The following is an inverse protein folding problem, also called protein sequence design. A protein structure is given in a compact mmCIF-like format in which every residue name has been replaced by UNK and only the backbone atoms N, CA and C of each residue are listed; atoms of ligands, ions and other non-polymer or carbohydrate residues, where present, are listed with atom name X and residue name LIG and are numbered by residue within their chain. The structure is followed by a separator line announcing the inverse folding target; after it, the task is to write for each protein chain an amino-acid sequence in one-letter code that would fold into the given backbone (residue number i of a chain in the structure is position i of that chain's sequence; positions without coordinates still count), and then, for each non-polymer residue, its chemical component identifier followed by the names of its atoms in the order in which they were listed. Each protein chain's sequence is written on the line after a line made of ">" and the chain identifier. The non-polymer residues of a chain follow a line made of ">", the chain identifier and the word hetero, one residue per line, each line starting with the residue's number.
data_IF_221518174977
#
_entry.id   IF_221518174977
#
_cell.length_a   1.000
_cell.length_b   1.000
_cell.length_c   1.000
_cell.angle_alpha   90.00
_cell.angle_beta   90.00
_cell.angle_gamma   90.00
#
_symmetry.space_group_name_H-M   'P 1'
#
loop_
_entity.id
_entity.type
_entity.pdbx_description
1 polymer ?
#
# COMPACT_ATOMS: atom_id res chain seq x y z
N UNK A 1 6.58 59.44 21.95
CA UNK A 1 6.35 58.64 22.82
C UNK A 1 5.79 56.87 21.60
N UNK A 2 6.88 56.32 20.83
CA UNK A 2 6.77 55.31 19.88
C UNK A 2 7.06 54.22 20.80
N UNK A 3 6.09 53.58 20.33
CA UNK A 3 5.85 51.88 21.42
C UNK A 3 6.40 51.27 19.96
N UNK A 4 7.57 50.71 20.01
CA UNK A 4 8.61 49.63 18.80
C UNK A 4 7.60 48.55 19.23
N UNK A 5 6.60 47.52 18.20
CA UNK A 5 5.89 46.64 19.02
C UNK A 5 7.46 45.14 18.11
N UNK A 6 8.07 44.42 19.29
CA UNK A 6 8.94 43.49 18.36
C UNK A 6 7.77 42.21 18.41
N UNK A 7 8.25 41.87 16.96
CA UNK A 7 7.63 40.67 16.65
C UNK A 7 8.32 39.82 16.91
N UNK A 8 7.70 38.51 18.11
CA UNK A 8 8.84 37.31 18.12
C UNK A 8 8.08 36.40 17.16
N UNK A 9 9.05 36.27 16.66
CA UNK A 9 8.88 34.89 15.38
C UNK A 9 9.42 33.46 16.05
N UNK A 10 7.92 32.89 16.09
CA UNK A 10 8.32 31.60 16.89
C UNK A 10 8.70 30.58 15.67
N UNK A 11 9.44 29.69 15.99
CA UNK A 11 10.08 28.68 15.46
C UNK A 11 8.81 27.42 15.30
N UNK A 12 8.72 26.95 13.87
CA UNK A 12 7.83 25.84 13.43
C UNK A 12 8.99 25.09 13.24
N UNK A 13 8.63 23.80 14.54
CA UNK A 13 9.62 22.86 14.39
C UNK A 13 8.42 21.81 13.10
N UNK A 14 9.06 21.92 11.97
CA UNK A 14 8.56 20.68 11.38
C UNK A 14 8.95 19.43 11.75
N UNK A 15 7.75 18.97 12.53
CA UNK A 15 7.58 17.25 13.14
C UNK A 15 8.26 16.71 11.70
N UNK A 16 9.60 16.36 11.40
CA UNK A 16 9.54 15.99 10.66
C UNK A 16 9.05 13.96 10.66
N UNK A 17 8.22 14.07 9.12
CA UNK A 17 6.53 13.07 9.20
C UNK A 17 7.88 11.65 8.91
N UNK A 18 7.59 10.71 10.25
CA UNK A 18 8.12 9.65 11.13
C UNK A 18 7.63 8.73 9.77
N UNK A 19 8.61 7.92 8.49
CA UNK A 19 8.23 7.33 7.65
C UNK A 19 7.65 6.34 8.86
N UNK A 20 6.29 5.82 7.66
CA UNK A 20 5.30 5.30 8.25
C UNK A 20 5.71 3.17 8.34
N UNK A 21 7.21 3.48 7.12
CA UNK A 21 7.45 1.67 6.72
C UNK A 21 8.59 1.74 7.47
N UNK A 22 9.34 2.35 8.58
CA UNK A 22 10.40 2.34 9.39
C UNK A 22 10.38 0.88 9.99
N UNK A 23 8.76 0.36 10.27
CA UNK A 23 8.83 -0.40 11.44
C UNK A 23 7.95 -2.01 10.52
N UNK A 24 8.77 -2.02 9.24
CA UNK A 24 8.76 -3.20 8.95
C UNK A 24 10.01 -3.97 8.91
N UNK A 25 9.93 -5.42 8.95
CA UNK A 25 11.08 -6.26 8.78
C UNK A 25 11.83 -6.12 7.76
N UNK A 26 13.67 -5.71 8.11
CA UNK A 26 14.31 -5.49 6.91
C UNK A 26 14.58 -6.37 5.55
N UNK A 27 13.97 -7.54 5.60
CA UNK A 27 13.19 -8.45 4.72
C UNK A 27 12.77 -7.32 3.30
N UNK A 28 11.95 -6.67 3.85
CA UNK A 28 10.45 -5.72 3.11
C UNK A 28 11.45 -4.21 3.52
N UNK A 29 11.81 -3.92 2.05
CA UNK A 29 12.92 -3.13 1.90
C UNK A 29 12.26 -1.92 0.41
N UNK A 30 11.05 -2.39 -0.30
CA UNK A 30 11.17 -2.19 -1.15
C UNK A 30 9.74 -2.02 -1.22
N UNK A 31 9.32 -0.89 -1.05
CA UNK A 31 7.69 -0.77 -0.77
C UNK A 31 7.02 -0.12 -1.66
N UNK A 32 5.86 -0.72 -2.13
CA UNK A 32 4.90 -0.13 -3.29
C UNK A 32 4.03 0.82 -2.83
N UNK A 33 3.75 2.21 -2.97
CA UNK A 33 2.76 3.05 -2.72
C UNK A 33 2.16 3.81 -3.97
N UNK A 34 1.29 4.56 -3.13
CA UNK A 34 0.15 5.79 -3.95
C UNK A 34 0.28 6.37 -2.97
N UNK A 35 1.03 7.35 -2.77
CA UNK A 35 1.07 8.62 -1.77
C UNK A 35 1.65 9.92 -2.32
N UNK A 36 0.80 11.01 -2.59
CA UNK A 36 1.20 12.52 -3.45
C UNK A 36 2.59 12.81 -2.82
N UNK A 37 2.30 12.73 -1.19
CA UNK A 37 4.05 12.85 -0.58
C UNK A 37 5.23 12.47 -1.18
N UNK A 38 5.25 11.20 -1.25
CA UNK A 38 6.21 10.71 -1.50
C UNK A 38 6.59 10.46 -3.08
N UNK A 39 5.35 10.14 -3.70
CA UNK A 39 5.14 9.69 -5.51
C UNK A 39 5.47 11.42 -6.37
N UNK A 40 6.23 10.87 -7.20
CA UNK A 40 6.48 12.00 -8.15
C UNK A 40 5.19 12.31 -8.90
N UNK A 41 4.28 13.62 -9.42
CA UNK A 41 2.85 14.07 -9.85
C UNK A 41 3.12 12.78 -11.02
N UNK A 42 4.31 12.51 -11.79
CA UNK A 42 4.15 11.96 -12.99
C UNK A 42 3.69 10.54 -12.64
N UNK A 43 3.63 10.14 -11.64
CA UNK A 43 4.09 8.61 -11.39
C UNK A 43 2.36 8.25 -10.39
N UNK A 44 1.50 7.28 -11.04
CA UNK A 44 0.65 7.01 -9.97
C UNK A 44 0.94 6.08 -8.69
N UNK A 45 2.38 5.73 -8.77
CA UNK A 45 2.53 4.58 -8.10
C UNK A 45 4.12 4.91 -8.10
N UNK A 46 4.70 4.53 -6.95
CA UNK A 46 5.81 4.54 -6.66
C UNK A 46 6.67 3.40 -5.58
N UNK A 47 7.96 3.08 -5.92
CA UNK A 47 8.70 2.33 -4.99
C UNK A 47 9.62 3.06 -3.94
N UNK A 48 9.43 2.80 -2.50
CA UNK A 48 10.28 3.86 -1.60
C UNK A 48 10.63 2.89 -0.83
N UNK A 49 12.02 3.08 0.08
CA UNK A 49 12.70 2.28 1.02
C UNK A 49 11.74 2.68 2.10
N UNK A 50 12.40 1.73 3.65
CA UNK A 50 11.98 1.93 4.67
C UNK A 50 12.19 3.36 5.36
N UNK A 51 12.94 4.14 4.30
CA UNK A 51 12.92 5.61 5.31
C UNK A 51 12.24 6.53 4.42
N UNK A 52 11.03 6.32 2.99
CA UNK A 52 10.49 6.92 2.85
C UNK A 52 11.30 7.53 1.69
N UNK A 53 12.10 7.10 1.09
CA UNK A 53 12.90 7.32 0.04
C UNK A 53 12.48 6.81 -1.27
N UNK A 54 11.99 7.83 -2.45
CA UNK A 54 12.04 7.25 -3.42
C UNK A 54 13.21 6.25 -4.24
N UNK A 55 12.98 5.08 -4.73
CA UNK A 55 13.84 3.87 -5.31
C UNK A 55 13.17 4.24 -6.73
N UNK A 56 12.20 4.34 -7.42
CA UNK A 56 11.67 4.32 -8.90
C UNK A 56 10.44 4.17 -8.95
N UNK A 57 10.22 3.10 -9.90
CA UNK A 57 8.46 3.01 -10.84
C UNK A 57 8.71 1.41 -10.54
N UNK A 58 7.36 0.89 -10.39
CA UNK A 58 7.46 -0.28 -10.44
C UNK A 58 7.31 -1.21 -11.76
N UNK A 59 7.62 -0.67 -12.77
CA UNK A 59 8.06 -1.39 -14.13
C UNK A 59 9.58 -1.44 -14.32
N UNK A 60 10.18 -1.22 -12.99
CA UNK A 60 11.53 -1.26 -13.19
C UNK A 60 12.25 -1.69 -11.91
N UNK A 61 11.65 -1.21 -11.24
CA UNK A 61 11.80 -2.14 -9.49
C UNK A 61 10.85 -3.11 -9.10
N UNK A 62 11.45 -4.37 -8.48
CA UNK A 62 10.95 -5.09 -7.64
C UNK A 62 10.06 -4.72 -6.03
N UNK A 63 9.20 -5.54 -5.72
CA UNK A 63 8.79 -4.58 -4.65
C UNK A 63 7.80 -5.85 -4.06
N UNK A 64 8.11 -5.69 -3.07
CA UNK A 64 8.08 -6.88 -1.25
C UNK A 64 7.22 -6.15 0.17
N UNK A 65 6.82 -4.86 -0.43
CA UNK A 65 5.55 -4.36 0.67
C UNK A 65 4.59 -4.08 -0.30
N UNK A 66 3.16 -3.54 0.62
CA UNK A 66 2.40 -2.51 -0.05
C UNK A 66 2.43 -1.74 1.07
N UNK A 67 2.56 -0.23 0.63
CA UNK A 67 2.16 0.60 1.96
C UNK A 67 0.78 1.69 1.44
N UNK A 68 1.57 3.03 1.93
CA UNK A 68 -0.29 3.85 1.24
C UNK A 68 -0.47 3.94 0.31
N UNK A 69 -1.87 3.89 0.18
CA UNK A 69 -2.35 3.89 -1.30
C UNK A 69 -3.48 5.39 -1.00
N UNK A 70 -3.38 6.38 0.04
CA UNK A 70 -4.40 7.46 -0.04
C UNK A 70 -4.18 8.51 -1.33
N UNK A 71 -2.89 7.78 -1.83
CA UNK A 71 -2.78 9.18 -3.24
C UNK A 71 -3.41 8.98 -4.27
N UNK A 72 -4.19 7.37 -4.36
CA UNK A 72 -5.32 7.56 -5.56
C UNK A 72 -6.08 8.31 -5.78
N UNK A 73 -6.02 9.24 -7.18
CA UNK A 73 -7.58 9.50 -7.60
C UNK A 73 -8.78 9.01 -7.17
N UNK A 74 -10.09 9.59 -6.84
CA UNK A 74 -11.41 8.94 -6.39
C UNK A 74 -12.10 8.80 -7.11
N UNK A 75 -11.78 8.66 -8.80
CA UNK A 75 -12.23 7.55 -9.76
C UNK A 75 -11.98 6.52 -9.80
N UNK A 76 -10.73 6.53 -8.71
CA UNK A 76 -10.23 4.46 -8.60
C UNK A 76 -10.98 3.89 -7.89
N UNK A 77 -11.68 2.65 -8.37
CA UNK A 77 -12.66 1.85 -7.58
C UNK A 77 -11.29 0.27 -7.09
N UNK A 78 -11.42 -0.11 -8.76
CA UNK A 78 -10.64 -1.18 -8.30
C UNK A 78 -9.16 -1.12 -8.34
N UNK A 79 -8.00 -2.01 -7.95
CA UNK A 79 -6.53 -1.67 -8.14
C UNK A 79 -6.30 -2.98 -8.56
N UNK A 80 -5.01 -3.68 -8.58
CA UNK A 80 -4.56 -4.88 -8.86
C UNK A 80 -3.09 -4.87 -8.92
N UNK A 81 -2.85 -5.65 -7.98
CA UNK A 81 -1.30 -5.79 -7.27
C UNK A 81 -0.95 -7.59 -7.88
N UNK A 82 0.23 -7.09 -8.55
CA UNK A 82 0.94 -8.31 -9.04
C UNK A 82 2.42 -8.79 -8.79
N UNK A 83 2.45 -9.27 -7.47
CA UNK A 83 3.79 -9.55 -6.95
C UNK A 83 4.85 -9.98 -7.58
N UNK A 84 4.87 -10.93 -8.70
CA UNK A 84 6.21 -11.70 -9.55
C UNK A 84 6.73 -12.88 -8.64
N UNK A 85 5.38 -13.59 -7.76
CA UNK A 85 6.03 -14.29 -6.77
C UNK A 85 7.05 -14.00 -4.94
N UNK A 86 7.26 -12.77 -5.61
CA UNK A 86 7.76 -12.03 -4.41
C UNK A 86 6.91 -12.23 -3.18
N UNK A 87 7.62 -12.84 -1.45
CA UNK A 87 6.92 -12.65 -0.40
C UNK A 87 6.37 -11.19 -0.29
N UNK A 88 5.11 -11.56 0.21
CA UNK A 88 4.55 -9.43 0.12
C UNK A 88 3.91 -9.43 1.66
N UNK A 89 4.70 -8.09 2.32
CA UNK A 89 3.90 -7.55 3.51
C UNK A 89 2.85 -6.70 2.85
N UNK A 90 1.87 -6.66 4.06
CA UNK A 90 0.63 -5.64 3.71
C UNK A 90 0.17 -5.14 4.73
N UNK A 91 0.85 -5.72 6.35
CA UNK A 91 0.16 -4.89 7.14
C UNK A 91 0.18 -3.40 7.35
N UNK A 92 0.81 -2.90 6.38
CA UNK A 92 1.33 -1.62 6.39
C UNK A 92 0.15 -0.72 5.69
N UNK A 93 -0.90 -1.60 4.78
CA UNK A 93 -0.72 -1.12 3.60
C UNK A 93 -2.19 -0.04 4.33
N UNK A 94 -2.88 0.82 3.68
CA UNK A 94 -3.85 2.13 3.49
C UNK A 94 -4.23 2.15 2.51
N UNK A 95 -5.51 2.17 2.40
CA UNK A 95 -6.19 2.02 1.13
C UNK A 95 -7.15 2.97 1.35
N UNK A 96 -7.74 3.72 0.17
CA UNK A 96 -8.96 4.88 0.23
C UNK A 96 -10.31 4.12 0.11
N UNK A 97 -10.99 4.58 1.19
CA UNK A 97 -12.39 3.95 1.12
C UNK A 97 -13.64 4.20 -0.35
N UNK A 98 -12.88 4.43 -1.25
CA UNK A 98 -13.24 4.70 -2.64
C UNK A 98 -12.90 3.27 -3.67
N UNK A 99 -11.97 2.33 -3.07
CA UNK A 99 -11.94 0.93 -3.50
C UNK A 99 -12.89 0.01 -3.06
N UNK A 100 -13.86 -0.39 -4.20
CA UNK A 100 -14.36 -1.65 -3.58
C UNK A 100 -13.56 -3.01 -4.39
N UNK A 101 -13.05 -2.90 -5.39
CA UNK A 101 -12.43 -4.23 -5.70
C UNK A 101 -11.14 -4.19 -5.66
N UNK A 102 -10.31 -5.11 -5.22
CA UNK A 102 -8.86 -5.28 -4.86
C UNK A 102 -8.71 -7.05 -5.96
N UNK A 103 -7.39 -6.97 -6.48
CA UNK A 103 -6.63 -8.49 -6.85
C UNK A 103 -5.56 -8.55 -6.33
N UNK A 104 -5.40 -9.67 -6.19
CA UNK A 104 -3.91 -9.78 -5.37
C UNK A 104 -3.50 -11.16 -6.58
N UNK A 105 -2.61 -11.16 -7.12
CA UNK A 105 -2.14 -11.95 -7.94
C UNK A 105 -0.40 -12.09 -8.02
N UNK A 106 -0.03 -13.75 -7.54
CA UNK A 106 1.42 -14.23 -7.78
C UNK A 106 1.70 -13.41 -7.03
N UNK A 107 1.68 -13.82 -5.51
CA UNK A 107 2.25 -13.27 -4.54
C UNK A 107 2.02 -14.35 -3.11
N UNK A 108 2.98 -14.05 -2.74
CA UNK A 108 3.42 -14.41 -1.26
C UNK A 108 3.19 -13.95 -0.10
N UNK A 109 2.73 -14.57 0.79
CA UNK A 109 2.46 -13.87 2.11
C UNK A 109 3.32 -14.39 3.34
N UNK A 110 4.36 -13.50 4.37
CA UNK A 110 5.03 -14.18 5.54
C UNK A 110 3.72 -15.38 6.05
N UNK A 111 4.46 -16.42 6.98
CA UNK A 111 3.71 -17.41 7.72
C UNK A 111 2.83 -16.49 8.78
N UNK A 112 3.53 -15.55 9.35
CA UNK A 112 3.13 -15.00 10.67
C UNK A 112 1.81 -14.13 10.18
N UNK A 113 1.16 -13.84 11.17
CA UNK A 113 -0.76 -13.54 10.88
C UNK A 113 -0.43 -12.08 9.94
N UNK A 114 -0.26 -12.34 8.55
CA UNK A 114 -0.83 -11.15 8.21
C UNK A 114 -2.18 -10.48 8.51
N UNK A 115 -2.47 -9.08 8.91
CA UNK A 115 -3.65 -9.10 9.38
C UNK A 115 -4.06 -7.39 8.20
N UNK A 116 -4.60 -7.25 7.10
CA UNK A 116 -4.54 -5.83 5.70
C UNK A 116 -5.51 -5.57 6.15
N UNK A 117 -4.93 -4.68 6.19
CA UNK A 117 -6.32 -3.38 6.81
C UNK A 117 -6.84 -3.28 5.70
N UNK A 118 -7.90 -3.84 5.09
CA UNK A 118 -8.88 -3.87 4.11
C UNK A 118 -9.48 -2.54 3.79
N UNK A 119 -9.82 -2.06 1.78
CA UNK A 119 -10.45 -0.79 2.22
C UNK A 119 -12.02 -0.71 3.24
N UNK A 120 -12.69 -0.26 3.35
CA UNK A 120 -13.65 0.02 4.22
C UNK A 120 -14.78 -0.20 3.33
N UNK A 121 -14.83 -0.24 1.80
CA UNK A 121 -15.99 -0.22 1.02
C UNK A 121 -15.62 -1.57 0.01
N UNK A 122 -14.73 -2.77 0.66
CA UNK A 122 -13.90 -3.86 -0.29
C UNK A 122 -15.27 -4.44 -0.88
N UNK A 123 -16.14 -4.63 -1.74
CA UNK A 123 -17.24 -5.33 -2.10
C UNK A 123 -16.51 -7.19 -3.16
N UNK A 124 -15.23 -6.69 -3.54
CA UNK A 124 -14.90 -7.83 -4.00
C UNK A 124 -13.10 -7.87 -4.48
N UNK A 125 -12.54 -9.23 -3.81
CA UNK A 125 -11.55 -9.78 -3.47
C UNK A 125 -10.85 -10.70 -4.75
N UNK A 126 -10.53 -10.85 -5.50
CA UNK A 126 -9.96 -11.77 -6.74
C UNK A 126 -8.54 -12.41 -5.87
N UNK A 127 -8.74 -13.31 -5.34
CA UNK A 127 -7.32 -14.11 -5.66
C UNK A 127 -6.65 -15.04 -6.35
N UNK A 128 -5.35 -14.49 -6.86
CA UNK A 128 -4.90 -15.73 -7.25
C UNK A 128 -3.61 -15.88 -7.93
N UNK A 129 -2.89 -17.34 -7.18
CA UNK A 129 -1.56 -17.62 -7.19
C UNK A 129 -1.21 -17.25 -5.77
N UNK A 130 -1.72 -17.30 -4.39
CA UNK A 130 -1.27 -16.79 -3.25
C UNK A 130 -1.62 -17.50 -2.17
N UNK A 131 -1.14 -17.34 -1.18
CA UNK A 131 -1.04 -18.54 -0.18
C UNK A 131 -1.84 -17.04 1.10
N UNK A 132 -2.32 -16.33 1.00
CA UNK A 132 -2.96 -15.26 2.14
C UNK A 132 -4.54 -16.23 2.67
N UNK A 133 -4.19 -16.41 3.93
CA UNK A 133 -5.23 -17.20 4.63
C UNK A 133 -5.85 -15.98 5.75
N UNK A 134 -6.28 -14.98 5.71
CA UNK A 134 -6.54 -13.81 6.06
C UNK A 134 -7.18 -12.97 5.19
N UNK A 135 -9.12 -13.54 5.07
CA UNK A 135 -9.54 -12.52 4.05
C UNK A 135 -10.65 -12.03 4.94
N UNK A 136 -11.41 -10.87 4.36
CA UNK A 136 -12.19 -10.09 5.03
C UNK A 136 -13.70 -10.58 5.21
N UNK A 137 -14.67 -10.81 6.47
CA UNK A 137 -15.71 -11.62 6.44
C UNK A 137 -16.74 -11.36 6.02
N UNK A 138 -16.59 -9.53 5.70
CA UNK A 138 -17.57 -9.25 4.83
C UNK A 138 -17.74 -9.05 3.29
N UNK A 139 -16.60 -9.84 2.75
CA UNK A 139 -16.55 -9.52 0.60
C UNK A 139 -17.00 -10.59 0.56
N UNK A 140 -17.43 -10.75 -0.63
CA UNK A 140 -17.81 -11.79 -1.82
C UNK A 140 -16.50 -12.50 -2.31
N UNK A 141 -15.88 -13.23 -1.71
CA UNK A 141 -14.65 -13.97 -2.42
C UNK A 141 -14.95 -14.37 -3.40
N UNK A 142 -14.68 -14.07 -4.39
CA UNK A 142 -14.57 -15.05 -5.82
C UNK A 142 -13.35 -15.40 -5.96
N UNK A 143 -13.05 -16.53 -5.27
CA UNK A 143 -12.03 -17.50 -5.19
C UNK A 143 -12.30 -17.70 -6.84
N UNK A 144 -11.68 -16.96 -7.72
CA UNK A 144 -11.36 -17.21 -8.77
C UNK A 144 -10.73 -19.33 -8.84
N UNK A 145 -11.21 -20.02 -8.95
CA UNK A 145 -11.25 -21.77 -8.81
C UNK A 145 -10.32 -21.98 -9.96
N UNK A 146 -9.24 -21.69 -9.96
CA UNK A 146 -8.43 -21.91 -11.56
C UNK A 146 -9.34 -23.26 -12.12
N UNK A 147 -9.34 -23.01 -13.56
CA UNK A 147 -10.07 -23.41 -14.34
C UNK A 147 -9.99 -25.13 -14.34
N UNK A 148 -9.07 -25.45 -14.03
CA UNK A 148 -8.03 -26.59 -13.14
C UNK A 148 -8.55 -27.56 -12.46
N UNK A 149 -9.56 -27.16 -11.22
CA UNK A 149 -10.32 -27.20 -10.12
C UNK A 149 -11.66 -27.90 -10.55
N UNK A 150 -12.37 -27.42 -11.17
CA UNK A 150 -13.86 -27.49 -12.00
C UNK A 150 -13.67 -28.96 -12.74
N UNK A 151 -12.99 -29.54 -13.24
CA UNK A 151 -13.00 -30.73 -13.44
C UNK A 151 -12.94 -32.29 -12.21
N UNK A 152 -13.84 -32.49 -11.61
CA UNK A 152 -13.52 -33.45 -10.94
C UNK A 152 -15.65 -34.20 -11.45
#
# INVERSE_FOLDING_TARGET
>A
MTITAALVAVPWTTIAAVCPYATLPSSFNSILVSDTALCPAANMTCVVDRACRLLGTPDTLSWNAIGNYSGLPASKTSWVFNGGQACTHVNVAVFPSTISSLKLSNMTFPPEPVKPSWPPKLNELFIEATNITVIPSAVDVDLAIPWWQLSR
#
